data_IF_197602473107
#
_entry.id   IF_197602473107
#
_cell.length_a   1.000
_cell.length_b   1.000
_cell.length_c   1.000
_cell.angle_alpha   90.00
_cell.angle_beta   90.00
_cell.angle_gamma   90.00
#
_symmetry.space_group_name_H-M   'P 1'
#
loop_
_entity.id
_entity.type
_entity.pdbx_description
1 polymer ?
#
# COMPACT_ATOMS: atom_id res chain seq x y z
N UNK A 1 17.35 31.57 -39.92
CA UNK A 1 16.00 31.74 -39.87
C UNK A 1 14.87 30.55 -39.30
N UNK A 2 15.61 29.08 -39.88
CA UNK A 2 15.23 27.87 -39.46
C UNK A 2 15.26 27.43 -37.27
N UNK A 3 16.69 27.85 -37.34
CA UNK A 3 16.66 28.06 -35.79
C UNK A 3 15.80 29.26 -34.95
N UNK A 4 15.90 30.82 -35.35
CA UNK A 4 15.29 30.91 -34.49
C UNK A 4 13.36 30.91 -34.03
N UNK A 5 12.51 30.04 -34.88
CA UNK A 5 11.88 29.69 -35.08
C UNK A 5 11.56 28.57 -33.71
N UNK A 6 12.58 27.78 -33.92
CA UNK A 6 12.91 26.57 -33.14
C UNK A 6 13.19 27.44 -31.44
N UNK A 7 13.88 28.19 -31.10
CA UNK A 7 14.11 29.24 -29.74
C UNK A 7 12.62 29.75 -29.42
N UNK A 8 11.51 30.36 -30.41
CA UNK A 8 10.49 30.59 -29.92
C UNK A 8 9.39 29.69 -29.50
N UNK A 9 9.76 28.29 -29.80
CA UNK A 9 8.76 27.34 -29.56
C UNK A 9 9.12 26.98 -28.14
N UNK A 10 10.39 26.98 -27.84
CA UNK A 10 10.68 26.91 -26.29
C UNK A 10 10.94 27.82 -25.17
N UNK A 11 10.57 28.99 -25.76
CA UNK A 11 10.17 30.23 -24.91
C UNK A 11 8.47 29.97 -24.44
N UNK A 12 7.25 29.41 -25.03
CA UNK A 12 6.19 29.49 -25.02
C UNK A 12 5.32 28.92 -23.59
N UNK A 13 5.95 28.60 -23.33
CA UNK A 13 5.04 27.92 -21.85
C UNK A 13 5.75 28.80 -20.49
N UNK A 14 5.48 30.40 -20.33
CA UNK A 14 5.16 30.82 -19.04
C UNK A 14 4.84 30.40 -18.06
N UNK A 15 5.66 29.87 -16.84
CA UNK A 15 5.12 29.18 -15.88
C UNK A 15 4.16 30.16 -14.78
N UNK A 16 4.70 31.31 -15.28
CA UNK A 16 3.88 32.50 -14.32
C UNK A 16 2.32 32.69 -15.15
N UNK A 17 2.11 32.48 -16.46
CA UNK A 17 0.99 33.15 -17.10
C UNK A 17 0.21 31.40 -17.20
N UNK A 18 0.90 30.44 -17.25
CA UNK A 18 0.07 29.39 -17.53
C UNK A 18 0.63 28.09 -16.32
N UNK A 19 0.25 28.52 -14.94
CA UNK A 19 0.46 27.56 -14.21
C UNK A 19 -0.25 25.69 -14.44
N UNK A 20 0.77 24.99 -14.05
CA UNK A 20 -0.14 23.68 -14.80
C UNK A 20 -0.40 23.18 -13.24
N UNK A 21 -1.59 23.07 -13.60
CA UNK A 21 -2.24 22.50 -12.48
C UNK A 21 -1.82 20.90 -12.02
N UNK A 22 -1.65 20.49 -10.51
CA UNK A 22 -1.20 19.39 -10.15
C UNK A 22 -1.86 18.39 -10.48
N UNK A 23 -2.93 18.67 -11.03
CA UNK A 23 -3.84 17.38 -12.12
C UNK A 23 -3.36 17.40 -13.61
N UNK A 24 -3.15 18.42 -14.12
CA UNK A 24 -2.22 18.65 -15.25
C UNK A 24 -1.22 17.68 -15.18
N UNK A 25 -0.17 18.08 -14.50
CA UNK A 25 1.32 17.58 -14.07
C UNK A 25 1.24 15.86 -13.99
N UNK A 26 0.10 15.34 -13.09
CA UNK A 26 0.20 14.05 -12.73
C UNK A 26 -0.31 13.33 -13.81
N UNK A 27 -1.39 14.16 -15.15
CA UNK A 27 -1.96 13.00 -16.40
C UNK A 27 -0.65 13.37 -16.87
N UNK A 28 -0.21 14.62 -17.34
CA UNK A 28 1.52 14.24 -18.16
C UNK A 28 2.09 13.39 -17.79
N UNK A 29 2.41 13.49 -16.65
CA UNK A 29 3.35 12.13 -16.03
C UNK A 29 2.63 11.06 -16.49
N UNK A 30 1.95 10.40 -16.22
CA UNK A 30 0.84 9.47 -16.49
C UNK A 30 1.01 8.87 -17.98
N UNK A 31 1.30 9.97 -18.42
CA UNK A 31 1.31 9.82 -19.80
C UNK A 31 2.50 9.54 -20.46
N UNK A 32 3.68 10.35 -19.87
CA UNK A 32 4.96 10.09 -20.14
C UNK A 32 5.29 9.00 -19.75
N UNK A 33 5.30 8.32 -18.51
CA UNK A 33 5.70 6.83 -17.94
C UNK A 33 4.88 6.02 -19.08
N UNK A 34 3.77 6.02 -19.02
CA UNK A 34 3.07 5.15 -20.72
C UNK A 34 3.82 4.97 -21.41
N UNK A 35 4.19 5.92 -22.46
CA UNK A 35 4.62 6.01 -23.67
C UNK A 35 6.50 5.55 -23.51
N UNK A 36 6.75 4.84 -22.14
CA UNK A 36 8.18 4.45 -22.12
C UNK A 36 9.58 4.91 -22.67
N UNK A 37 9.39 5.83 -23.24
CA UNK A 37 10.72 6.60 -23.26
C UNK A 37 12.04 7.14 -22.30
N UNK A 38 12.54 5.85 -22.14
CA UNK A 38 14.14 5.55 -21.73
C UNK A 38 13.68 6.70 -20.97
N UNK A 39 13.33 6.66 -19.72
CA UNK A 39 13.68 8.14 -18.50
C UNK A 39 14.72 7.29 -17.85
N UNK A 40 16.33 7.91 -18.34
CA UNK A 40 17.07 7.96 -17.19
C UNK A 40 17.53 8.73 -16.65
N UNK A 41 16.43 9.05 -15.78
CA UNK A 41 16.63 10.14 -14.30
C UNK A 41 16.21 9.44 -13.72
N UNK A 42 16.97 9.95 -12.19
CA UNK A 42 16.77 9.28 -10.97
C UNK A 42 15.23 9.12 -10.26
N UNK A 43 14.64 8.01 -10.42
CA UNK A 43 13.50 7.78 -10.36
C UNK A 43 13.21 8.08 -8.66
N UNK A 44 13.97 7.75 -7.51
CA UNK A 44 14.01 8.37 -6.46
C UNK A 44 13.34 9.88 -6.60
N UNK A 45 14.49 10.01 -6.96
CA UNK A 45 13.97 11.86 -7.18
C UNK A 45 12.89 12.16 -7.41
N UNK A 46 12.34 11.51 -8.63
CA UNK A 46 11.10 11.98 -9.36
C UNK A 46 10.03 11.65 -8.35
N UNK A 47 10.43 10.37 -7.87
CA UNK A 47 9.14 10.13 -6.88
C UNK A 47 8.73 10.74 -5.40
N UNK A 48 9.68 11.22 -4.72
CA UNK A 48 9.79 12.48 -4.01
C UNK A 48 9.10 13.42 -4.34
N UNK A 49 9.11 14.28 -5.84
CA UNK A 49 8.80 14.97 -6.07
C UNK A 49 7.27 15.27 -6.46
N UNK A 50 7.04 13.83 -7.06
CA UNK A 50 5.30 13.32 -7.60
C UNK A 50 5.04 12.61 -6.82
N UNK A 51 5.07 11.60 -5.71
CA UNK A 51 4.32 11.02 -4.86
C UNK A 51 3.00 11.97 -4.30
N UNK A 52 3.47 13.20 -3.84
CA UNK A 52 2.30 13.97 -2.92
C UNK A 52 1.49 14.07 -3.99
N UNK A 53 2.00 14.67 -5.23
CA UNK A 53 0.86 14.77 -6.38
C UNK A 53 0.07 13.98 -6.84
N UNK A 54 0.67 12.81 -6.68
CA UNK A 54 -0.27 11.40 -7.08
C UNK A 54 -1.28 10.95 -6.33
N UNK A 55 -0.52 11.34 -4.37
CA UNK A 55 -1.13 10.85 -3.47
C UNK A 55 -3.10 11.97 -3.79
N UNK A 56 -2.59 13.09 -3.96
CA UNK A 56 -3.61 14.21 -4.43
C UNK A 56 -4.70 13.54 -5.22
N UNK A 57 -4.43 13.09 -6.50
CA UNK A 57 -4.99 12.32 -7.42
C UNK A 57 -6.24 11.07 -6.38
N UNK A 58 -5.30 10.55 -5.32
CA UNK A 58 -6.22 9.12 -5.38
C UNK A 58 -7.30 10.03 -3.71
N UNK A 59 -6.98 10.81 -3.20
CA UNK A 59 -7.82 11.22 -2.17
C UNK A 59 -9.58 11.06 -2.47
N UNK A 60 -9.56 11.18 -3.40
CA UNK A 60 -11.20 10.87 -3.74
C UNK A 60 -11.65 9.84 -4.70
N UNK A 61 -11.83 8.34 -4.02
CA UNK A 61 -11.32 7.62 -4.54
C UNK A 61 -13.34 7.21 -5.04
N UNK A 62 -14.29 7.47 -5.02
CA UNK A 62 -15.80 7.34 -5.58
C UNK A 62 -15.82 8.89 -6.01
N UNK A 63 -15.11 10.01 -6.58
CA UNK A 63 -15.75 10.93 -6.82
C UNK A 63 -15.20 11.06 -8.73
N UNK A 64 -13.91 10.77 -8.49
CA UNK A 64 -12.73 11.05 -9.48
C UNK A 64 -12.19 9.94 -10.09
N UNK A 65 -12.51 9.08 -10.47
CA UNK A 65 -12.21 7.97 -10.80
C UNK A 65 -11.32 7.93 -11.58
N UNK A 66 -11.00 8.41 -12.91
CA UNK A 66 -10.54 8.79 -14.04
C UNK A 66 -8.85 9.40 -13.17
N UNK A 67 -8.81 10.13 -12.09
CA UNK A 67 -7.64 10.53 -11.62
C UNK A 67 -7.06 9.48 -10.17
N UNK A 68 -7.95 8.96 -10.04
CA UNK A 68 -7.74 8.14 -8.99
C UNK A 68 -6.91 6.71 -10.04
N UNK A 69 -7.79 6.12 -11.04
CA UNK A 69 -6.50 5.30 -11.84
C UNK A 69 -5.17 6.06 -12.16
N UNK A 70 -5.28 7.35 -12.93
CA UNK A 70 -3.51 7.93 -13.17
C UNK A 70 -3.04 7.72 -11.84
N UNK A 71 -3.11 8.64 -10.74
CA UNK A 71 -2.64 8.57 -9.32
C UNK A 71 -2.00 6.54 -8.78
N UNK A 72 -2.75 5.85 -9.24
CA UNK A 72 -2.70 4.88 -8.94
C UNK A 72 -1.58 4.37 -9.81
N UNK A 73 -1.84 4.42 -11.34
CA UNK A 73 -0.85 3.98 -12.33
C UNK A 73 0.34 4.51 -12.19
N UNK A 74 1.03 5.95 -11.76
CA UNK A 74 2.21 6.23 -11.39
C UNK A 74 2.61 6.21 -10.40
N UNK A 75 1.83 5.20 -9.06
CA UNK A 75 2.43 5.62 -7.84
C UNK A 75 2.83 3.60 -8.06
N UNK A 76 2.08 3.05 -9.01
CA UNK A 76 2.76 1.88 -9.28
C UNK A 76 4.07 1.40 -10.10
N UNK A 77 3.66 2.66 -10.54
CA UNK A 77 5.13 2.58 -11.95
C UNK A 77 6.25 3.30 -10.81
N UNK A 78 6.09 3.99 -10.04
CA UNK A 78 6.91 4.53 -8.83
C UNK A 78 7.76 3.11 -7.96
N UNK A 79 6.44 2.52 -7.47
CA UNK A 79 7.10 1.12 -6.70
C UNK A 79 7.25 -0.72 -7.33
N UNK A 80 7.62 -0.19 -8.73
CA UNK A 80 8.30 -1.26 -9.36
C UNK A 80 9.77 -0.73 -9.82
N UNK A 81 9.95 0.44 -9.84
CA UNK A 81 11.50 1.19 -10.64
C UNK A 81 11.86 1.80 -9.16
N UNK A 82 11.83 1.89 -8.35
CA UNK A 82 12.53 2.31 -6.51
C UNK A 82 12.94 0.93 -5.51
N UNK A 83 14.39 1.07 -5.25
CA UNK A 83 14.66 0.27 -3.73
C UNK A 83 14.35 0.99 -3.09
N UNK A 84 13.54 1.12 -1.78
CA UNK A 84 13.47 1.84 -0.43
C UNK A 84 13.08 0.86 0.07
N UNK A 85 13.67 1.07 1.09
CA UNK A 85 13.62 0.50 2.90
C UNK A 85 12.87 1.47 3.64
N UNK A 86 11.66 1.59 4.43
CA UNK A 86 10.97 2.09 5.20
C UNK A 86 11.09 1.43 6.95
N UNK A 87 11.51 2.28 7.64
CA UNK A 87 11.98 1.67 9.00
C UNK A 87 11.10 2.22 9.45
N UNK A 88 10.60 2.16 10.74
CA UNK A 88 10.20 2.57 12.02
C UNK A 88 10.30 3.72 12.12
N UNK A 89 11.33 4.94 11.86
CA UNK A 89 11.59 6.07 12.19
C UNK A 89 11.18 6.82 10.81
N UNK A 90 11.03 6.27 9.94
CA UNK A 90 10.75 6.97 8.86
C UNK A 90 8.42 7.16 8.66
N UNK A 91 8.28 6.76 9.34
CA UNK A 91 7.07 6.51 9.65
C UNK A 91 6.14 7.74 9.86
N UNK A 92 6.88 8.51 10.25
CA UNK A 92 5.86 10.02 11.14
C UNK A 92 7.28 10.92 9.98
N UNK A 93 8.07 10.73 8.98
CA UNK A 93 8.69 11.55 8.26
C UNK A 93 7.85 12.17 7.40
N UNK A 94 7.59 13.43 6.99
CA UNK A 94 7.14 14.41 6.41
C UNK A 94 7.65 14.45 5.06
N UNK A 95 6.59 13.73 4.39
CA UNK A 95 6.38 13.77 2.89
C UNK A 95 6.37 15.14 2.01
N UNK A 96 6.78 15.76 1.01
CA UNK A 96 6.54 16.73 0.00
C UNK A 96 4.80 16.37 -0.49
N UNK A 97 3.71 17.60 -0.07
CA UNK A 97 2.08 17.89 -0.75
C UNK A 97 2.90 18.00 -1.99
N UNK A 98 1.40 18.40 -2.27
CA UNK A 98 0.09 18.61 -1.89
C UNK A 98 -0.34 17.17 -1.67
N UNK A 99 -1.34 17.25 -0.23
CA UNK A 99 -2.22 16.22 0.23
C UNK A 99 -3.22 16.94 0.26
N UNK A 100 -4.17 17.56 -0.40
CA UNK A 100 -5.88 18.39 0.14
C UNK A 100 -5.41 19.78 -0.03
N UNK A 101 -5.55 19.70 1.38
CA UNK A 101 -5.24 21.19 2.16
C UNK A 101 -3.86 21.21 2.17
N UNK A 102 -3.10 19.91 2.81
CA UNK A 102 -1.89 20.02 3.33
C UNK A 102 -0.51 20.24 2.57
N UNK A 103 0.63 20.72 2.68
CA UNK A 103 1.98 21.18 1.95
C UNK A 103 2.69 19.81 2.52
N UNK A 104 2.33 19.29 3.27
CA UNK A 104 3.34 17.88 3.96
C UNK A 104 2.38 17.13 4.67
N UNK A 105 2.64 15.79 4.78
CA UNK A 105 2.24 14.38 5.54
C UNK A 105 2.69 13.14 5.65
N UNK A 106 3.10 12.83 6.58
CA UNK A 106 3.69 11.68 6.96
C UNK A 106 3.66 10.50 6.29
N UNK A 107 4.74 9.64 6.65
CA UNK A 107 4.65 8.36 5.22
C UNK A 107 3.43 7.52 5.39
N UNK A 108 3.13 6.84 6.97
CA UNK A 108 1.87 6.50 6.97
C UNK A 108 0.55 6.95 6.77
N UNK A 109 0.60 8.14 6.26
CA UNK A 109 -0.87 8.80 5.72
C UNK A 109 -0.88 7.91 4.28
N UNK A 110 0.24 7.38 3.55
CA UNK A 110 0.29 7.09 2.27
C UNK A 110 -0.74 5.27 2.39
N UNK A 111 -0.05 4.19 3.43
CA UNK A 111 -0.75 3.39 3.57
C UNK A 111 -2.58 3.43 4.08
N UNK A 112 -2.84 4.71 4.50
CA UNK A 112 -3.91 5.15 5.38
C UNK A 112 -4.98 5.20 3.99
N UNK A 113 -4.76 6.06 2.69
CA UNK A 113 -5.50 6.97 1.43
C UNK A 113 -5.29 5.02 0.22
N UNK A 114 -4.02 4.54 0.30
CA UNK A 114 -4.15 3.54 -0.52
C UNK A 114 -5.23 2.19 0.03
N UNK A 115 -4.99 1.91 1.36
CA UNK A 115 -6.23 1.10 1.91
C UNK A 115 -7.71 1.78 1.57
N UNK A 116 -7.94 2.84 1.85
CA UNK A 116 -9.05 3.44 1.50
C UNK A 116 -9.49 3.21 -0.03
N UNK A 117 -8.59 3.33 -0.59
CA UNK A 117 -8.99 3.50 -2.34
C UNK A 117 -9.21 1.70 -2.58
N UNK A 118 -8.17 0.75 -1.81
CA UNK A 118 -8.53 -0.09 -2.12
C UNK A 118 -9.89 -0.89 -1.82
N UNK A 119 -10.36 -0.19 -0.54
CA UNK A 119 -11.63 -0.81 -0.06
C UNK A 119 -12.53 -0.30 -0.68
N UNK A 120 -12.62 1.37 -0.84
CA UNK A 120 -14.18 1.94 -1.11
C UNK A 120 -14.43 2.68 -2.65
N UNK A 121 -13.19 2.32 -3.52
CA UNK A 121 -13.55 2.99 -5.29
C UNK A 121 -14.72 1.99 -5.72
N UNK A 122 -15.24 2.48 -6.93
CA UNK A 122 -16.63 1.86 -7.48
C UNK A 122 -16.04 1.11 -8.03
N UNK A 123 -14.65 1.07 -9.06
CA UNK A 123 -14.11 0.07 -10.53
C UNK A 123 -13.26 -0.95 -9.71
N UNK A 124 -13.96 -1.85 -9.36
CA UNK A 124 -12.70 -3.21 -8.91
C UNK A 124 -11.25 -3.41 -9.74
N UNK A 125 -11.29 -3.02 -10.89
CA UNK A 125 -9.86 -2.99 -10.82
C UNK A 125 -8.74 -1.83 -10.43
N UNK A 126 -9.20 -0.62 -10.37
CA UNK A 126 -8.51 0.30 -9.56
C UNK A 126 -8.69 -0.59 -8.08
N UNK A 127 -9.48 -0.98 -7.38
CA UNK A 127 -9.53 -1.76 -5.98
C UNK A 127 -8.13 -2.35 -5.52
N UNK A 128 -8.59 -3.90 -6.82
CA UNK A 128 -7.58 -4.72 -7.12
C UNK A 128 -6.05 -4.29 -7.21
N UNK A 129 -5.34 -3.10 -8.29
CA UNK A 129 -4.31 -2.49 -8.55
C UNK A 129 -3.76 -1.56 -6.68
N UNK A 130 -4.66 -1.10 -6.49
CA UNK A 130 -4.58 -0.37 -4.99
C UNK A 130 -3.97 -0.87 -4.01
N UNK A 131 -4.54 -2.86 -3.55
CA UNK A 131 -4.06 -3.75 -2.96
C UNK A 131 -2.85 -4.48 -3.61
N UNK A 132 -2.49 -4.33 -4.63
CA UNK A 132 -1.45 -4.58 -5.31
C UNK A 132 -0.01 -3.68 -4.98
N UNK A 133 -0.55 -1.98 -5.06
CA UNK A 133 0.09 -1.55 -4.20
C UNK A 133 0.60 -1.35 -2.61
N UNK A 134 -0.84 -1.50 -2.07
CA UNK A 134 -0.58 -1.77 -0.89
C UNK A 134 0.66 -2.89 -0.55
N UNK A 135 0.35 -3.80 -1.02
CA UNK A 135 1.49 -4.90 -0.86
C UNK A 135 2.88 -4.94 -1.14
N UNK A 136 2.45 -3.72 -2.17
CA UNK A 136 4.42 -3.47 -2.74
C UNK A 136 4.92 -2.75 -1.57
N UNK A 137 4.26 -1.57 -0.96
CA UNK A 137 4.47 -0.70 0.03
C UNK A 137 4.63 -1.47 1.11
N UNK A 138 4.06 -2.73 1.56
CA UNK A 138 4.81 -3.27 2.68
C UNK A 138 5.94 -4.18 2.77
N UNK A 139 6.41 -4.91 1.24
CA UNK A 139 7.39 -5.27 0.79
C UNK A 139 8.97 -3.80 0.94
N UNK A 140 8.37 -2.78 0.87
CA UNK A 140 9.38 -1.47 1.36
C UNK A 140 9.28 -1.54 2.56
N UNK A 141 8.70 -1.97 3.67
CA UNK A 141 9.21 -2.44 4.84
C UNK A 141 9.61 -3.41 5.46
N UNK A 142 10.72 -2.68 6.61
CA UNK A 142 11.32 -3.61 7.30
C UNK A 142 10.60 -4.41 8.05
N UNK A 143 10.94 -5.41 9.07
CA UNK A 143 10.39 -6.27 9.55
C UNK A 143 9.21 -5.95 10.48
N UNK A 144 9.94 -4.73 11.51
CA UNK A 144 8.85 -4.28 12.37
C UNK A 144 8.36 -3.66 11.78
N UNK A 145 8.79 -2.62 10.63
CA UNK A 145 7.59 -1.59 10.14
C UNK A 145 6.61 -2.61 9.51
N UNK A 146 6.59 -3.50 8.53
CA UNK A 146 5.24 -4.44 8.38
C UNK A 146 4.79 -4.95 9.23
N UNK A 147 5.69 -5.36 10.17
CA UNK A 147 4.60 -5.91 11.14
C UNK A 147 3.27 -4.78 12.17
N UNK A 148 4.26 -3.21 12.37
CA UNK A 148 3.14 -2.36 12.46
C UNK A 148 2.38 -1.93 11.51
N UNK A 149 2.14 -1.62 10.63
CA UNK A 149 1.01 -1.33 9.67
C UNK A 149 0.55 -2.65 9.54
N UNK A 150 0.79 -3.48 9.27
CA UNK A 150 -0.26 -4.84 9.74
C UNK A 150 -1.40 -4.57 10.97
N UNK A 151 -0.82 -4.42 11.57
CA UNK A 151 -1.77 -4.45 13.09
C UNK A 151 -2.39 -3.30 12.72
N UNK A 152 -2.07 -2.09 12.36
CA UNK A 152 -2.85 -1.09 12.15
C UNK A 152 -4.32 -1.47 11.31
N UNK A 153 -3.86 -2.15 9.70
CA UNK A 153 -4.42 -2.77 8.87
C UNK A 153 -5.92 -3.47 9.33
N UNK A 154 -5.12 -4.34 10.30
CA UNK A 154 -6.09 -5.57 11.01
C UNK A 154 -6.61 -5.16 12.27
N UNK A 155 -6.39 -4.10 13.16
CA UNK A 155 -6.71 -3.71 14.10
C UNK A 155 -7.71 -2.25 14.37
N UNK A 156 -7.24 -1.02 13.51
CA UNK A 156 -7.50 -0.35 13.17
C UNK A 156 -7.96 0.46 11.87
N UNK A 157 -7.96 -0.28 11.35
CA UNK A 157 -8.96 0.30 9.76
C UNK A 157 -9.96 0.18 9.79
N UNK A 158 -10.67 1.60 9.03
CA UNK A 158 -12.14 1.62 9.20
C UNK A 158 -13.01 0.97 8.13
N UNK A 159 -12.30 -0.14 7.50
CA UNK A 159 -12.85 -0.81 6.19
C UNK A 159 -13.18 -2.65 6.55
N UNK A 160 -13.91 -2.54 6.88
CA UNK A 160 -13.95 -4.24 7.24
C UNK A 160 -13.50 -5.18 6.14
N UNK A 161 -13.85 -4.40 5.31
CA UNK A 161 -12.68 -5.35 3.42
C UNK A 161 -11.55 -5.41 3.46
N UNK A 162 -11.10 -4.50 4.17
CA UNK A 162 -9.52 -3.95 4.30
C UNK A 162 -8.88 -4.78 5.84
N UNK A 163 -9.71 -4.93 6.68
CA UNK A 163 -9.63 -5.77 8.02
C UNK A 163 -9.15 -7.15 7.26
N UNK A 164 -9.99 -7.53 6.61
CA UNK A 164 -10.16 -8.98 6.17
C UNK A 164 -9.30 -9.78 5.06
N UNK A 165 -9.09 -8.70 3.66
CA UNK A 165 -7.69 -8.65 2.94
C UNK A 165 -6.69 -8.66 3.75
N UNK A 166 -6.20 -7.91 5.06
CA UNK A 166 -4.91 -7.64 5.12
C UNK A 166 -4.54 -9.25 6.31
N UNK A 167 -5.46 -10.07 6.54
CA UNK A 167 -5.13 -11.32 7.06
C UNK A 167 -4.64 -11.95 6.06
N UNK A 168 -5.24 -11.80 4.49
CA UNK A 168 -4.34 -12.49 3.57
C UNK A 168 -3.10 -11.88 2.88
N UNK A 169 -2.70 -10.62 3.39
CA UNK A 169 -1.39 -9.48 3.14
C UNK A 169 -0.20 -10.41 4.28
N UNK A 170 -1.14 -10.52 6.10
CA UNK A 170 -0.04 -10.94 6.64
C UNK A 170 0.79 -12.82 6.69
N UNK A 171 -0.68 -13.34 5.61
CA UNK A 171 -0.13 -14.73 5.17
C UNK A 171 0.54 -14.80 3.96
N UNK A 172 0.36 -13.77 3.26
CA UNK A 172 1.57 -13.80 2.42
C UNK A 172 2.42 -13.06 2.59
N UNK A 173 3.39 -12.33 4.05
CA UNK A 173 4.10 -12.07 4.29
C UNK A 173 5.10 -13.09 4.79
N UNK A 174 4.27 -14.30 6.03
CA UNK A 174 4.46 -15.31 6.73
C UNK A 174 5.02 -16.25 5.18
N UNK A 175 4.60 -16.36 4.37
CA UNK A 175 4.47 -17.04 3.14
C UNK A 175 6.14 -16.85 2.24
N UNK A 176 6.22 -15.67 2.02
CA UNK A 176 7.89 -15.20 1.61
C UNK A 176 8.87 -15.19 2.26
N UNK A 177 8.36 -15.13 3.99
CA UNK A 177 9.14 -15.67 4.93
C UNK A 177 9.81 -16.65 4.58
N UNK A 178 9.47 -17.95 4.59
CA UNK A 178 9.53 -18.98 4.36
C UNK A 178 10.00 -19.32 3.13
N UNK A 179 9.52 -19.05 2.29
CA UNK A 179 9.93 -19.55 0.62
C UNK A 179 11.38 -18.33 0.08
N UNK A 180 11.44 -17.38 0.61
CA UNK A 180 12.71 -16.99 1.04
C UNK A 180 13.93 -17.34 1.90
N UNK A 181 15.00 -17.55 1.01
CA UNK A 181 16.34 -17.42 2.07
C UNK A 181 16.71 -16.19 2.39
N UNK A 182 16.02 -15.03 2.31
CA UNK A 182 16.34 -13.62 2.75
C UNK A 182 15.93 -13.62 3.82
N UNK A 183 17.13 -13.43 5.26
CA UNK A 183 17.12 -13.19 6.61
C UNK A 183 16.39 -12.01 6.63
N UNK A 184 16.04 -11.11 5.80
CA UNK A 184 15.17 -9.93 6.45
C UNK A 184 13.47 -9.85 6.25
N UNK A 185 13.17 -11.21 6.63
CA UNK A 185 11.99 -11.79 7.61
C UNK A 185 11.74 -12.39 8.61
N UNK A 186 12.57 -12.05 9.74
CA UNK A 186 12.34 -13.61 10.59
C UNK A 186 11.85 -12.99 11.88
N UNK A 187 10.79 -11.91 12.18
CA UNK A 187 9.57 -11.66 12.80
C UNK A 187 8.84 -12.59 12.50
N UNK A 188 8.55 -12.70 10.78
CA UNK A 188 7.42 -13.64 10.18
C UNK A 188 7.71 -15.16 10.53
N UNK A 189 8.79 -15.96 10.87
CA UNK A 189 9.35 -16.98 11.31
C UNK A 189 8.66 -16.96 12.42
N UNK A 190 9.21 -16.45 13.22
CA UNK A 190 8.79 -16.70 15.31
C UNK A 190 7.74 -16.92 15.70
N UNK A 191 7.27 -17.25 16.42
CA UNK A 191 6.00 -17.52 17.48
C UNK A 191 5.62 -16.12 17.67
N UNK A 192 6.38 -15.10 17.63
CA UNK A 192 5.72 -13.76 18.04
C UNK A 192 4.66 -13.51 17.58
N UNK A 193 4.68 -14.17 15.48
CA UNK A 193 3.87 -13.56 14.70
C UNK A 193 2.07 -14.28 15.39
N UNK A 194 2.19 -15.42 16.57
CA UNK A 194 0.66 -15.89 17.07
C UNK A 194 0.62 -14.78 18.14
N UNK A 195 1.55 -14.56 18.71
CA UNK A 195 1.38 -13.80 19.76
C UNK A 195 0.60 -12.54 19.67
N UNK A 196 0.79 -11.79 18.11
CA UNK A 196 0.96 -10.22 18.17
C UNK A 196 -0.31 -10.32 17.46
N UNK A 197 -0.51 -11.55 16.32
CA UNK A 197 -1.83 -11.39 15.49
C UNK A 197 -3.28 -11.99 15.77
N UNK A 198 -2.76 -13.44 16.23
CA UNK A 198 -3.94 -14.26 17.16
C UNK A 198 -4.89 -13.28 17.26
N UNK A 199 -4.56 -12.66 18.83
CA UNK A 199 -5.50 -11.65 19.38
C UNK A 199 -6.18 -10.95 18.61
N UNK A 200 -5.40 -10.00 17.14
CA UNK A 200 -5.81 -9.01 16.80
C UNK A 200 -7.14 -9.97 16.03
N UNK A 201 -7.02 -10.98 15.00
CA UNK A 201 -7.90 -11.64 14.30
C UNK A 201 -8.95 -12.31 14.99
N UNK A 202 -8.41 -13.12 15.82
CA UNK A 202 -9.58 -14.10 16.19
C UNK A 202 -10.07 -13.72 17.70
N UNK A 203 -10.87 -12.51 17.41
CA UNK A 203 -11.89 -11.62 18.35
C UNK A 203 -13.18 -11.94 18.15
N UNK A 204 -13.55 -13.11 18.89
CA UNK A 204 -14.64 -13.71 19.07
C UNK A 204 -15.58 -12.55 19.20
N UNK A 205 -17.04 -12.21 18.10
CA UNK A 205 -17.76 -11.43 18.63
C UNK A 205 -18.87 -11.68 19.32
N UNK A 206 -19.18 -11.19 20.37
CA UNK A 206 -19.64 -11.82 21.72
C UNK A 206 -21.09 -11.85 20.79
N UNK A 207 -21.79 -10.85 20.23
CA UNK A 207 -23.07 -10.37 19.61
C UNK A 207 -23.78 -12.18 18.99
N UNK A 208 -22.71 -13.13 18.46
CA UNK A 208 -22.55 -14.24 17.74
C UNK A 208 -23.65 -15.07 18.38
N UNK A 209 -23.11 -15.00 19.94
CA UNK A 209 -24.05 -15.92 20.94
C UNK A 209 -25.45 -16.17 21.37
N UNK A 210 -25.95 -14.37 21.27
CA UNK A 210 -26.85 -13.68 21.31
C UNK A 210 -28.17 -14.07 19.94
N UNK A 211 -27.17 -13.51 18.86
CA UNK A 211 -27.80 -13.38 17.28
C UNK A 211 -27.20 -14.37 16.89
N UNK A 212 -27.00 -15.48 16.11
CA UNK A 212 -26.65 -16.05 15.27
C UNK A 212 -26.40 -15.94 13.84
N UNK A 213 -27.37 -14.89 13.62
CA UNK A 213 -27.83 -14.27 12.14
C UNK A 213 -26.54 -13.21 11.60
N UNK A 214 -25.99 -12.77 12.83
CA UNK A 214 -25.21 -11.92 12.68
C UNK A 214 -23.79 -12.18 12.25
N UNK A 215 -23.30 -13.90 11.94
CA UNK A 215 -22.23 -14.43 11.71
C UNK A 215 -22.35 -14.31 10.25
N UNK A 216 -23.02 -13.98 9.67
CA UNK A 216 -22.97 -13.74 7.92
C UNK A 216 -22.25 -12.44 7.53
N UNK A 217 -22.24 -11.44 8.38
CA UNK A 217 -21.97 -10.10 8.56
C UNK A 217 -20.32 -9.91 8.53
N UNK A 218 -19.63 -11.25 9.80
CA UNK A 218 -18.51 -11.47 9.88
C UNK A 218 -17.78 -12.58 8.84
N UNK A 219 -18.35 -13.45 8.39
CA UNK A 219 -18.37 -14.77 7.59
C UNK A 219 -16.46 -14.56 6.92
N UNK A 220 -16.92 -13.55 6.16
CA UNK A 220 -15.67 -13.28 5.51
C UNK A 220 -14.27 -13.07 6.11
N UNK A 221 -14.09 -12.30 7.26
CA UNK A 221 -13.11 -12.32 8.32
C UNK A 221 -13.01 -13.51 8.81
N UNK A 222 -13.88 -14.05 9.40
CA UNK A 222 -13.48 -15.54 9.82
C UNK A 222 -13.36 -16.49 9.17
N UNK A 223 -13.87 -16.54 7.99
CA UNK A 223 -13.40 -17.70 6.80
C UNK A 223 -11.90 -17.29 6.32
N UNK A 224 -11.41 -16.33 6.40
CA UNK A 224 -10.09 -15.93 6.14
C UNK A 224 -9.15 -15.98 7.54
N UNK A 225 -9.00 -15.85 8.41
CA UNK A 225 -8.56 -16.37 10.48
C UNK A 225 -8.86 -17.33 10.25
N UNK A 226 -9.17 -18.33 10.03
CA UNK A 226 -9.50 -19.93 10.17
C UNK A 226 -8.80 -20.44 8.88
N UNK A 227 -8.46 -19.70 8.05
CA UNK A 227 -7.87 -20.44 6.57
C UNK A 227 -5.79 -19.96 6.88
N UNK A 228 -5.93 -18.57 7.63
CA UNK A 228 -4.60 -18.62 8.06
C UNK A 228 -4.06 -19.29 9.11
N UNK A 229 -4.90 -19.94 10.16
CA UNK A 229 -4.99 -20.79 11.26
C UNK A 229 -3.92 -22.29 10.37
N UNK A 230 -5.36 -22.67 10.00
CA UNK A 230 -4.90 -23.79 9.03
C UNK A 230 -3.76 -24.14 7.85
N UNK A 231 -3.66 -22.68 7.93
CA UNK A 231 -2.35 -22.85 6.53
C UNK A 231 -0.85 -22.45 7.69
N UNK A 232 -0.96 -21.99 9.14
CA UNK A 232 0.07 -21.80 9.83
C UNK A 232 0.38 -23.18 10.16
N UNK A 233 -0.80 -24.18 10.46
CA UNK A 233 -0.47 -25.29 11.48
C UNK A 233 -0.01 -26.29 10.28
N UNK A 234 -0.30 -26.32 8.74
CA UNK A 234 0.36 -27.11 7.42
C UNK A 234 2.11 -26.59 7.05
N UNK A 235 2.37 -25.37 8.07
CA UNK A 235 3.40 -25.20 8.10
C UNK A 235 4.19 -25.30 9.31
N UNK A 236 3.94 -25.74 10.31
CA UNK A 236 4.43 -25.88 11.58
C UNK A 236 4.49 -27.54 11.11
N UNK A 237 3.54 -27.87 10.90
CA UNK A 237 4.08 -29.77 10.51
C UNK A 237 5.17 -29.91 9.87
N UNK A 238 5.46 -29.64 8.64
CA UNK A 238 6.37 -29.27 7.63
C UNK A 238 7.41 -28.40 8.33
N UNK A 239 7.56 -27.32 9.26
CA UNK A 239 8.73 -26.73 9.78
C UNK A 239 9.38 -26.95 11.35
N UNK A 240 8.49 -27.76 12.35
CA UNK A 240 8.76 -28.34 13.49
C UNK A 240 8.76 -27.04 14.40
N UNK A 241 7.90 -26.29 14.42
CA UNK A 241 8.15 -24.55 15.07
C UNK A 241 7.84 -25.24 17.00
N UNK A 242 7.07 -26.06 17.13
CA UNK A 242 6.85 -26.67 18.38
C UNK A 242 8.20 -27.14 19.43
N UNK A 243 9.28 -27.70 18.09
CA UNK A 243 10.21 -28.44 19.18
C UNK A 243 11.50 -27.32 19.77
N UNK A 244 11.14 -26.03 19.17
CA UNK A 244 12.18 -24.86 19.58
C UNK A 244 11.72 -24.20 20.86
N UNK A 245 9.99 -24.92 21.25
CA UNK A 245 9.04 -23.99 22.34
C UNK A 245 10.24 -24.88 23.38
N UNK A 246 10.55 -26.14 23.19
CA UNK A 246 11.30 -26.95 24.69
C UNK A 246 12.47 -26.49 24.58
N UNK A 247 13.11 -25.87 24.34
CA UNK A 247 15.11 -25.54 24.50
C UNK A 247 14.94 -23.87 25.54
#
# INVERSE_FOLDING_TARGET
>A
MEDEVLENDKQMINPRLYPLSYEGIACLLSMTLYDKRDIKSDMLSMAKDYIGISMNLVLRPTEMINHVDKGIFVLLYFSDNINAAINMDDIDKEIRGPLGLESKFPVSRILQIISSVASICPDPSIRFFSYQLLQKFLDFSDDETCAFFLQELLGRCPFPSMRTAAIGLLKDQIDQSFNANCNNRQLFKSPLVVQVFVPIIFKINSIWLTRPSEFWNDYGHTMQALNLYYYLLLKDEQNNWVKEIQM
#
